data_IF_352728537242
#
_entry.id   IF_352728537242
#
_cell.length_a   1.000
_cell.length_b   1.000
_cell.length_c   1.000
_cell.angle_alpha   90.00
_cell.angle_beta   90.00
_cell.angle_gamma   90.00
#
_symmetry.space_group_name_H-M   'P 1'
#
loop_
_entity.id
_entity.type
_entity.pdbx_description
1 polymer ?
#
# COMPACT_ATOMS: atom_id res chain seq x y z
N UNK A 1 -17.97 4.80 -14.26
CA UNK A 1 -17.22 4.76 -13.95
C UNK A 1 -16.45 3.16 -13.79
N UNK A 2 -16.18 2.47 -14.81
CA UNK A 2 -15.53 1.17 -14.20
C UNK A 2 -14.16 1.58 -13.75
N UNK A 3 -14.27 0.38 -12.38
CA UNK A 3 -13.18 0.44 -11.19
C UNK A 3 -12.14 -0.83 -11.52
N UNK A 4 -11.43 -0.25 -12.24
CA UNK A 4 -10.19 -1.62 -13.06
C UNK A 4 -9.83 -1.83 -11.59
N UNK A 5 -10.04 -2.93 -11.01
CA UNK A 5 -9.36 -3.68 -9.63
C UNK A 5 -7.75 -3.60 -10.12
N UNK A 6 -6.97 -2.89 -10.50
CA UNK A 6 -5.80 -3.14 -10.53
C UNK A 6 -5.11 -3.99 -9.27
N UNK A 7 -5.12 -4.93 -9.03
CA UNK A 7 -4.14 -5.69 -7.88
C UNK A 7 -2.81 -4.96 -7.83
N UNK A 8 -2.31 -4.62 -6.85
CA UNK A 8 -0.88 -4.22 -6.31
C UNK A 8 0.11 -5.70 -6.34
N UNK A 9 0.69 -5.50 -7.46
CA UNK A 9 2.32 -6.24 -7.76
C UNK A 9 3.23 -6.22 -6.71
N UNK A 10 3.80 -7.63 -6.62
CA UNK A 10 4.61 -7.90 -5.19
C UNK A 10 5.75 -6.44 -5.15
N UNK A 11 5.93 -5.43 -6.41
CA UNK A 11 6.78 -4.38 -6.60
C UNK A 11 6.06 -3.03 -5.93
N UNK A 12 4.31 -3.04 -6.21
CA UNK A 12 4.08 -2.10 -5.92
C UNK A 12 4.18 -2.19 -4.61
N UNK A 13 4.11 -3.44 -3.76
CA UNK A 13 3.89 -3.52 -2.10
C UNK A 13 5.11 -3.42 -1.75
N UNK A 14 5.98 -4.01 -2.31
CA UNK A 14 7.75 -3.39 -1.89
C UNK A 14 8.04 -1.93 -1.73
N UNK A 15 7.29 -0.91 -2.96
CA UNK A 15 7.85 0.28 -2.87
C UNK A 15 7.32 0.99 -2.38
N UNK A 16 5.55 0.51 -1.44
CA UNK A 16 5.03 1.13 -0.36
C UNK A 16 5.49 0.98 0.60
N UNK A 17 6.55 -0.11 1.37
CA UNK A 17 7.04 -0.63 2.28
C UNK A 17 8.27 0.04 2.77
N UNK A 18 8.54 0.55 1.33
CA UNK A 18 10.69 1.13 1.18
C UNK A 18 10.14 2.71 1.38
N UNK A 19 8.94 3.22 0.59
CA UNK A 19 8.28 4.54 0.38
C UNK A 19 8.32 4.78 1.49
N UNK A 20 7.26 4.11 2.88
CA UNK A 20 6.66 4.13 4.11
C UNK A 20 8.04 4.85 5.10
N UNK A 21 8.80 4.49 5.13
CA UNK A 21 9.98 4.91 5.66
C UNK A 21 9.94 6.58 6.02
N UNK A 22 9.94 6.94 4.62
CA UNK A 22 10.42 8.43 4.59
C UNK A 22 9.34 9.23 3.78
N UNK A 23 8.30 8.81 3.77
CA UNK A 23 7.17 9.38 2.59
C UNK A 23 5.79 8.99 3.56
N UNK A 24 4.68 10.45 3.28
CA UNK A 24 3.37 10.14 3.45
C UNK A 24 2.77 9.26 3.26
N UNK A 25 1.35 8.61 3.41
CA UNK A 25 0.72 7.62 2.55
C UNK A 25 0.68 8.92 1.31
N UNK A 26 0.00 10.23 1.25
CA UNK A 26 -0.29 10.93 -0.06
C UNK A 26 0.66 10.86 -0.84
N UNK A 27 2.14 11.24 -0.46
CA UNK A 27 3.00 11.31 -1.54
C UNK A 27 3.31 9.82 -2.02
N UNK A 28 3.14 8.84 -1.42
CA UNK A 28 3.53 7.38 -1.89
C UNK A 28 2.45 7.29 -3.16
N UNK A 29 0.95 7.67 -2.58
CA UNK A 29 -0.09 7.25 -3.48
C UNK A 29 0.13 8.30 -4.70
N UNK A 30 0.67 9.44 -4.83
CA UNK A 30 0.85 10.20 -5.77
C UNK A 30 2.17 9.57 -7.15
N UNK A 31 2.87 9.34 -6.19
CA UNK A 31 4.36 8.50 -6.87
C UNK A 31 4.10 7.25 -7.68
N UNK A 32 3.02 6.44 -7.12
CA UNK A 32 3.05 4.88 -7.63
C UNK A 32 1.39 5.57 -8.27
N UNK A 33 0.63 6.33 -8.54
CA UNK A 33 -0.60 6.94 -9.41
C UNK A 33 -1.59 5.64 -8.71
N UNK A 34 -1.65 5.73 -7.23
CA UNK A 34 -2.37 4.82 -6.61
C UNK A 34 -3.58 5.78 -5.89
N UNK A 35 -4.25 5.47 -5.53
CA UNK A 35 -5.38 6.32 -4.48
C UNK A 35 -5.03 5.78 -2.93
N UNK A 36 -4.90 6.30 -2.27
CA UNK A 36 -4.47 6.72 -0.98
C UNK A 36 -5.23 5.57 0.21
N UNK A 37 -6.51 5.16 0.12
CA UNK A 37 -7.36 4.36 0.54
C UNK A 37 -6.26 3.61 0.06
N UNK A 38 -6.23 2.80 -1.09
CA UNK A 38 -5.49 1.79 -1.44
C UNK A 38 -3.94 1.14 -0.95
N UNK A 39 -3.53 2.35 -1.13
CA UNK A 39 -2.19 2.57 0.10
C UNK A 39 -2.60 2.50 1.36
N UNK A 40 -3.62 2.94 1.91
CA UNK A 40 -3.78 2.16 3.22
C UNK A 40 -3.86 1.52 4.12
N UNK A 41 -5.15 0.72 3.18
CA UNK A 41 -5.60 -0.71 2.86
C UNK A 41 -4.21 -1.70 3.02
N UNK A 42 -3.58 -1.61 1.89
CA UNK A 42 -2.46 -2.41 2.14
C UNK A 42 -1.11 -2.26 3.15
N UNK A 43 -1.06 -1.18 3.72
CA UNK A 43 -0.20 -1.17 4.94
C UNK A 43 -1.00 -1.52 5.98
N UNK A 44 -2.03 -1.57 6.03
CA UNK A 44 -2.85 -1.91 7.44
C UNK A 44 -3.50 -3.41 7.22
N UNK A 45 -3.06 -4.02 6.12
CA UNK A 45 -2.98 -5.35 5.67
C UNK A 45 -1.44 -5.82 6.25
N UNK A 46 -0.92 -5.67 5.94
CA UNK A 46 1.01 -5.85 6.19
C UNK A 46 1.02 -5.50 7.72
N UNK A 47 0.50 -4.72 8.70
CA UNK A 47 0.15 -4.50 10.04
C UNK A 47 -0.72 -5.94 11.03
N UNK A 48 -1.55 -5.84 10.18
CA UNK A 48 -2.79 -7.11 10.95
C UNK A 48 -1.75 -8.28 10.69
N UNK A 49 -1.05 -8.53 9.77
CA UNK A 49 -0.08 -10.11 9.58
C UNK A 49 0.95 -9.97 10.89
N UNK A 50 1.20 -8.93 11.69
CA UNK A 50 2.28 -9.13 13.03
C UNK A 50 1.56 -9.80 13.93
N UNK A 51 0.56 -10.26 13.73
CA UNK A 51 -0.88 -10.66 15.25
C UNK A 51 -1.07 -12.21 14.55
N UNK A 52 -0.76 -13.33 14.70
CA UNK A 52 -1.31 -14.58 15.38
C UNK A 52 -0.06 -15.73 15.15
N UNK A 53 0.79 -16.04 15.61
CA UNK A 53 1.42 -16.92 15.59
C UNK A 53 1.91 -16.97 17.98
N UNK A 54 0.96 -17.20 18.18
CA UNK A 54 0.76 -18.05 19.73
C UNK A 54 0.71 -19.27 19.53
#
# INVERSE_FOLDING_TARGET
>A
MTHCYRHLSAEDRAAIMLMRANHSIRAIARQLGRSPSTISRELVRHTVSKRAIK
#
